data_IF_108925204228
#
_entry.id   IF_108925204228
#
_cell.length_a   1.000
_cell.length_b   1.000
_cell.length_c   1.000
_cell.angle_alpha   90.00
_cell.angle_beta   90.00
_cell.angle_gamma   90.00
#
_symmetry.space_group_name_H-M   'P 1'
#
loop_
_entity.id
_entity.type
_entity.pdbx_description
1 polymer ?
#
# COMPACT_ATOMS: atom_id res chain seq x y z
N UNK A 1 -41.58 -18.52 -70.75
CA UNK A 1 -41.68 -19.92 -69.84
C UNK A 1 -42.20 -19.28 -68.14
N UNK A 2 -43.48 -18.84 -68.25
CA UNK A 2 -43.63 -19.00 -66.43
C UNK A 2 -43.10 -18.37 -65.81
N UNK A 3 -43.37 -16.80 -65.28
CA UNK A 3 -44.60 -16.27 -64.60
C UNK A 3 -43.79 -15.83 -62.93
N UNK A 4 -44.17 -14.57 -62.51
CA UNK A 4 -44.27 -14.13 -61.77
C UNK A 4 -45.00 -14.89 -60.21
N UNK A 5 -44.41 -14.96 -59.26
CA UNK A 5 -45.63 -14.38 -57.88
C UNK A 5 -44.69 -13.86 -56.49
N UNK A 6 -44.82 -12.75 -55.88
CA UNK A 6 -44.50 -12.44 -54.66
C UNK A 6 -45.58 -13.53 -53.79
N UNK A 7 -45.26 -13.86 -52.78
CA UNK A 7 -46.10 -13.43 -51.37
C UNK A 7 -45.57 -13.78 -50.02
N UNK A 8 -46.34 -13.02 -48.89
CA UNK A 8 -45.88 -12.68 -47.64
C UNK A 8 -46.66 -13.72 -47.10
N UNK A 9 -45.73 -14.66 -46.03
CA UNK A 9 -46.65 -15.01 -45.02
C UNK A 9 -45.59 -14.86 -43.90
N UNK A 10 -46.46 -14.90 -42.40
CA UNK A 10 -46.02 -14.39 -40.93
C UNK A 10 -46.19 -15.54 -40.29
N UNK A 11 -45.07 -15.25 -39.37
CA UNK A 11 -45.30 -15.81 -37.56
C UNK A 11 -45.05 -17.13 -37.74
N UNK A 12 -43.87 -17.65 -36.93
CA UNK A 12 -44.03 -17.82 -35.36
C UNK A 12 -43.09 -17.65 -34.85
N UNK A 13 -43.21 -17.46 -33.39
CA UNK A 13 -42.41 -16.77 -32.09
C UNK A 13 -41.63 -18.49 -32.05
N UNK A 14 -40.97 -18.35 -31.22
CA UNK A 14 -40.21 -19.20 -30.03
C UNK A 14 -38.93 -20.05 -29.98
N UNK A 15 -38.05 -19.46 -29.88
CA UNK A 15 -37.73 -18.86 -28.44
C UNK A 15 -35.78 -18.98 -27.92
N UNK A 16 -35.73 -19.07 -26.83
CA UNK A 16 -34.90 -19.16 -26.16
C UNK A 16 -33.59 -18.51 -25.88
N UNK A 17 -33.68 -17.04 -25.24
CA UNK A 17 -32.87 -16.44 -24.14
C UNK A 17 -31.44 -16.16 -24.56
N UNK A 18 -31.11 -14.46 -25.23
CA UNK A 18 -30.54 -13.55 -24.18
C UNK A 18 -28.93 -14.30 -23.83
N UNK A 19 -28.05 -14.45 -25.28
CA UNK A 19 -26.98 -13.99 -25.45
C UNK A 19 -26.43 -12.38 -24.98
N UNK A 20 -26.33 -12.43 -23.66
CA UNK A 20 -25.89 -11.17 -23.03
C UNK A 20 -24.46 -10.98 -23.33
N UNK A 21 -23.96 -10.47 -24.50
CA UNK A 21 -22.87 -9.64 -25.36
C UNK A 21 -22.57 -8.65 -23.94
N UNK A 22 -22.18 -9.22 -22.42
CA UNK A 22 -21.59 -8.26 -22.14
C UNK A 22 -20.73 -7.57 -23.21
N UNK A 23 -21.12 -6.12 -23.05
CA UNK A 23 -20.56 -4.90 -24.09
C UNK A 23 -19.70 -4.55 -22.80
N UNK A 24 -17.94 -4.87 -22.76
CA UNK A 24 -16.85 -4.41 -22.01
C UNK A 24 -17.06 -3.06 -22.79
N UNK A 25 -17.30 -2.34 -21.64
CA UNK A 25 -17.50 -0.80 -21.76
C UNK A 25 -16.02 -0.89 -22.08
N UNK A 26 -16.03 -0.27 -23.58
CA UNK A 26 -14.11 0.10 -23.57
C UNK A 26 -13.95 0.96 -22.73
N UNK A 27 -12.76 0.94 -21.99
CA UNK A 27 -12.25 2.17 -21.08
C UNK A 27 -12.17 3.61 -21.63
N UNK A 28 -12.40 4.40 -21.26
CA UNK A 28 -12.38 5.68 -21.87
C UNK A 28 -11.43 6.29 -21.81
N UNK A 29 -10.66 7.05 -22.51
CA UNK A 29 -9.40 7.82 -22.63
C UNK A 29 -8.82 8.32 -21.51
N UNK A 30 -7.70 9.01 -21.63
CA UNK A 30 -6.79 9.64 -20.69
C UNK A 30 -6.35 10.41 -21.20
N UNK A 31 -6.89 11.64 -21.87
CA UNK A 31 -5.84 12.39 -22.92
C UNK A 31 -5.10 13.49 -21.98
N UNK A 32 -3.59 13.83 -22.30
CA UNK A 32 -3.10 14.74 -21.72
C UNK A 32 -3.07 15.70 -23.42
N UNK A 33 -3.63 17.29 -22.85
CA UNK A 33 -3.86 18.21 -23.36
C UNK A 33 -3.15 19.48 -23.28
N UNK A 34 -2.33 20.27 -24.05
CA UNK A 34 -1.77 21.47 -24.18
C UNK A 34 -2.73 22.06 -25.43
N UNK A 35 -1.48 23.61 -25.42
CA UNK A 35 -1.63 24.43 -26.52
C UNK A 35 -1.52 23.76 -28.04
N UNK A 36 -0.69 22.47 -28.46
CA UNK A 36 -0.52 21.98 -29.44
C UNK A 36 -1.94 20.92 -29.69
N UNK A 37 -2.88 20.88 -28.98
CA UNK A 37 -3.87 20.89 -29.59
C UNK A 37 -5.10 21.72 -29.96
N UNK A 38 -4.73 23.19 -29.79
CA UNK A 38 -5.54 24.31 -29.82
C UNK A 38 -6.62 24.39 -28.95
N UNK A 39 -6.92 25.14 -29.22
CA UNK A 39 -7.98 26.02 -28.53
C UNK A 39 -9.37 25.33 -28.73
N UNK A 40 -9.74 24.42 -27.71
CA UNK A 40 -10.50 23.64 -27.80
C UNK A 40 -12.11 24.41 -28.36
N UNK A 41 -13.31 23.81 -28.90
CA UNK A 41 -14.64 24.09 -29.14
C UNK A 41 -15.56 23.46 -28.66
N UNK A 42 -16.78 24.16 -28.26
CA UNK A 42 -17.81 23.39 -27.07
C UNK A 42 -18.26 21.78 -27.49
N UNK A 43 -18.33 21.91 -28.96
CA UNK A 43 -18.72 20.66 -29.37
C UNK A 43 -17.81 19.87 -29.71
N UNK A 44 -16.29 20.09 -29.38
CA UNK A 44 -15.11 19.04 -29.14
C UNK A 44 -15.33 18.72 -27.70
N UNK A 45 -15.53 19.27 -26.58
CA UNK A 45 -15.37 19.30 -25.53
C UNK A 45 -16.59 18.44 -24.93
N UNK A 46 -17.70 18.76 -25.39
CA UNK A 46 -18.84 17.88 -25.11
C UNK A 46 -18.68 16.53 -25.34
N UNK A 47 -17.93 16.26 -26.68
CA UNK A 47 -17.62 14.96 -27.60
C UNK A 47 -17.29 14.00 -26.42
N UNK A 48 -15.96 14.79 -25.91
CA UNK A 48 -15.10 14.18 -25.10
C UNK A 48 -15.68 13.53 -23.76
N UNK A 49 -16.46 14.45 -23.39
CA UNK A 49 -17.33 13.48 -21.98
C UNK A 49 -17.56 12.14 -22.37
N UNK A 50 -18.00 11.49 -23.58
CA UNK A 50 -18.29 10.11 -23.66
C UNK A 50 -17.32 8.94 -24.14
N UNK A 51 -16.11 9.97 -24.62
CA UNK A 51 -14.66 9.28 -25.12
C UNK A 51 -13.20 9.54 -23.80
N UNK A 52 -13.77 10.16 -23.12
CA UNK A 52 -12.79 10.24 -22.62
C UNK A 52 -13.36 10.34 -20.50
N UNK A 53 -12.39 9.53 -19.74
CA UNK A 53 -12.60 8.90 -18.39
C UNK A 53 -12.36 10.62 -17.66
N UNK A 54 -11.35 11.33 -18.18
CA UNK A 54 -10.69 12.49 -17.46
C UNK A 54 -9.50 12.94 -18.25
N UNK A 55 -9.49 14.44 -18.71
CA UNK A 55 -8.38 15.31 -19.39
C UNK A 55 -7.32 15.68 -17.95
N UNK A 56 -5.68 15.76 -18.88
CA UNK A 56 -4.80 16.08 -18.20
C UNK A 56 -4.58 17.50 -18.75
N UNK A 57 -4.52 18.71 -18.36
CA UNK A 57 -4.25 20.02 -19.43
C UNK A 57 -3.11 20.69 -18.89
N UNK A 58 -2.35 21.05 -19.77
CA UNK A 58 -1.02 21.93 -19.20
C UNK A 58 -1.71 23.33 -19.13
N UNK A 59 -0.65 24.28 -18.17
CA UNK A 59 -1.28 25.25 -17.47
C UNK A 59 0.00 26.18 -17.37
N UNK A 60 1.29 25.39 -17.82
CA UNK A 60 2.57 26.43 -17.89
C UNK A 60 3.45 25.63 -18.62
N UNK A 61 4.34 26.24 -18.83
CA UNK A 61 5.90 25.85 -19.17
C UNK A 61 6.98 26.30 -18.27
N UNK A 62 6.67 26.13 -17.26
CA UNK A 62 7.54 26.59 -16.48
C UNK A 62 6.81 27.72 -15.81
N UNK A 63 7.87 28.86 -15.04
CA UNK A 63 7.24 30.30 -14.25
C UNK A 63 7.42 31.27 -15.24
N UNK A 64 7.82 31.22 -16.90
CA UNK A 64 8.32 31.93 -17.39
C UNK A 64 6.71 32.21 -18.74
N UNK A 65 6.36 30.86 -18.86
CA UNK A 65 5.20 30.50 -19.90
C UNK A 65 3.75 30.31 -19.60
N UNK A 66 3.26 30.75 -19.86
CA UNK A 66 1.37 29.91 -19.28
C UNK A 66 1.30 29.98 -20.49
N UNK A 67 0.58 28.57 -20.78
CA UNK A 67 -0.07 27.68 -21.87
C UNK A 67 -1.23 28.97 -23.20
N UNK A 68 -0.82 28.81 -24.09
CA UNK A 68 -2.01 30.01 -24.58
C UNK A 68 -3.42 29.58 -24.27
N UNK A 69 -3.99 28.26 -24.30
CA UNK A 69 -5.32 27.80 -24.42
C UNK A 69 -5.92 26.99 -23.15
N UNK A 70 -5.20 27.24 -22.04
CA UNK A 70 -5.80 26.58 -20.51
C UNK A 70 -6.96 26.85 -19.62
N UNK A 71 -6.78 28.27 -20.06
CA UNK A 71 -7.92 29.43 -19.32
C UNK A 71 -9.24 28.72 -19.96
N UNK A 72 -9.24 28.80 -21.78
CA UNK A 72 -10.29 28.74 -22.31
C UNK A 72 -10.90 27.05 -22.26
N UNK A 73 -10.44 26.40 -22.61
CA UNK A 73 -10.14 24.96 -22.34
C UNK A 73 -11.00 24.26 -20.93
N UNK A 74 -10.24 24.66 -20.10
CA UNK A 74 -10.67 24.29 -18.69
C UNK A 74 -11.75 24.97 -18.60
N UNK A 75 -11.95 25.91 -18.84
CA UNK A 75 -13.83 26.53 -18.69
C UNK A 75 -14.70 26.01 -19.46
N UNK A 76 -14.34 25.69 -20.63
CA UNK A 76 -15.35 24.74 -20.89
C UNK A 76 -15.27 22.97 -20.27
N UNK A 77 -14.35 22.58 -19.78
CA UNK A 77 -14.05 20.99 -19.34
C UNK A 77 -15.66 21.40 -17.98
N UNK A 78 -15.49 22.94 -17.27
CA UNK A 78 -16.27 22.94 -16.05
C UNK A 78 -17.63 23.03 -16.47
N UNK A 79 -17.37 23.81 -17.97
CA UNK A 79 -18.86 24.13 -18.17
C UNK A 79 -19.78 22.61 -18.89
N UNK A 80 -19.03 21.74 -19.52
CA UNK A 80 -19.80 20.51 -19.68
C UNK A 80 -19.72 19.30 -18.48
N UNK A 81 -18.78 19.77 -17.63
CA UNK A 81 -19.07 18.71 -16.61
C UNK A 81 -17.85 17.23 -17.35
N UNK A 82 -16.29 18.16 -17.83
CA UNK A 82 -15.38 17.24 -17.89
C UNK A 82 -14.66 17.11 -16.95
N UNK A 83 -13.97 16.27 -16.08
CA UNK A 83 -13.58 16.12 -15.17
C UNK A 83 -12.25 16.27 -15.60
N UNK A 84 -11.06 17.28 -14.49
CA UNK A 84 -9.89 17.63 -15.64
C UNK A 84 -8.52 17.27 -14.78
N UNK A 85 -7.20 16.83 -14.68
CA UNK A 85 -5.96 17.70 -13.77
C UNK A 85 -5.77 18.67 -14.94
N UNK A 86 -4.43 19.33 -13.74
CA UNK A 86 -3.80 20.45 -14.54
C UNK A 86 -2.32 20.04 -14.21
N UNK A 87 -1.54 20.82 -15.47
CA UNK A 87 0.25 20.20 -15.12
C UNK A 87 0.74 21.28 -15.84
N UNK A 88 1.89 21.25 -14.70
CA UNK A 88 3.00 22.24 -15.18
C UNK A 88 4.74 21.65 -15.58
N UNK A 89 4.61 21.59 -16.76
CA UNK A 89 5.86 21.41 -17.54
C UNK A 89 7.26 22.07 -16.87
N UNK A 90 7.92 21.34 -15.72
CA UNK A 90 9.08 21.69 -15.31
C UNK A 90 10.37 22.82 -16.20
N UNK A 91 10.66 23.99 -15.62
CA UNK A 91 12.14 24.48 -16.03
C UNK A 91 13.22 24.91 -14.79
N UNK A 92 12.57 24.36 -13.34
CA UNK A 92 13.04 24.97 -12.35
C UNK A 92 14.54 24.38 -12.78
N UNK A 93 15.59 24.88 -12.30
CA UNK A 93 17.02 24.58 -11.81
C UNK A 93 17.40 24.74 -10.38
N UNK A 94 16.77 24.95 -9.56
CA UNK A 94 17.20 25.24 -8.34
C UNK A 94 16.03 24.89 -7.37
N UNK A 95 16.12 24.87 -5.56
CA UNK A 95 14.60 24.54 -5.19
C UNK A 95 14.21 25.70 -4.76
N UNK A 96 15.17 26.74 -4.83
CA UNK A 96 14.28 28.48 -4.90
C UNK A 96 13.71 28.87 -6.35
N UNK A 97 13.82 28.38 -7.67
CA UNK A 97 13.18 28.30 -9.03
C UNK A 97 11.81 27.21 -8.64
N UNK A 98 12.01 25.74 -8.23
CA UNK A 98 10.83 24.98 -7.77
C UNK A 98 9.42 25.32 -6.76
N UNK A 99 10.12 26.31 -6.18
CA UNK A 99 8.77 26.92 -5.26
C UNK A 99 7.88 27.63 -6.09
N UNK A 100 9.02 28.64 -6.67
CA UNK A 100 8.33 29.58 -7.49
C UNK A 100 7.80 29.37 -8.67
N UNK A 101 7.97 28.51 -8.71
CA UNK A 101 7.16 27.56 -10.15
C UNK A 101 6.37 27.05 -9.60
N UNK A 102 6.26 26.19 -8.36
CA UNK A 102 4.96 25.66 -7.89
C UNK A 102 4.17 26.94 -7.30
N UNK A 103 4.58 27.49 -6.90
CA UNK A 103 3.45 29.15 -6.44
C UNK A 103 3.00 29.68 -8.01
N UNK A 104 3.20 29.74 -8.70
CA UNK A 104 2.89 30.11 -10.20
C UNK A 104 1.89 29.10 -10.29
N UNK A 105 1.90 27.91 -10.72
CA UNK A 105 1.33 27.14 -11.00
C UNK A 105 0.27 27.15 -10.88
N UNK A 106 0.29 26.90 -9.04
CA UNK A 106 -1.24 26.97 -8.30
C UNK A 106 -1.71 28.64 -8.19
N UNK A 107 -1.24 29.91 -8.51
CA UNK A 107 -2.06 30.89 -9.21
C UNK A 107 -2.77 30.78 -10.27
N UNK A 108 -1.99 30.23 -11.44
CA UNK A 108 -2.29 30.30 -12.66
C UNK A 108 -3.54 29.02 -13.25
N UNK A 109 -3.16 27.96 -12.05
CA UNK A 109 -4.49 26.68 -12.52
C UNK A 109 -6.09 26.93 -11.92
N UNK A 110 -6.78 26.31 -13.15
CA UNK A 110 -8.40 26.57 -12.84
C UNK A 110 -8.24 25.80 -11.37
N UNK A 111 -9.37 26.44 -10.65
CA UNK A 111 -9.73 25.98 -8.83
C UNK A 111 -10.42 25.10 -9.12
N UNK A 112 -11.47 24.32 -10.11
CA UNK A 112 -11.92 23.35 -10.98
C UNK A 112 -10.68 22.16 -10.79
N UNK A 113 -10.12 22.09 -11.25
CA UNK A 113 -8.85 20.89 -11.66
C UNK A 113 -8.63 19.88 -10.29
N UNK A 114 -8.92 18.45 -10.52
CA UNK A 114 -9.21 17.77 -9.65
C UNK A 114 -7.82 17.22 -8.88
N UNK A 115 -6.95 17.28 -9.28
CA UNK A 115 -5.37 17.55 -9.01
C UNK A 115 -4.76 18.00 -9.98
N UNK A 116 -2.73 17.91 -9.33
CA UNK A 116 -1.80 18.86 -9.77
C UNK A 116 -0.76 17.78 -10.54
N UNK A 117 -0.09 18.27 -11.62
CA UNK A 117 0.79 16.85 -11.76
C UNK A 117 2.28 18.14 -12.04
N UNK A 118 3.32 17.43 -11.55
CA UNK A 118 4.20 17.90 -12.10
C UNK A 118 5.27 17.25 -13.01
N UNK A 119 5.06 17.92 -14.35
CA UNK A 119 5.88 17.30 -15.41
C UNK A 119 7.68 17.62 -15.54
N UNK A 120 8.10 16.89 -15.03
CA UNK A 120 9.57 16.55 -14.67
C UNK A 120 10.39 15.78 -15.64
N UNK A 121 10.85 16.30 -16.97
CA UNK A 121 11.42 15.37 -17.96
C UNK A 121 12.88 15.72 -18.61
N UNK A 122 13.30 16.79 -18.39
CA UNK A 122 14.64 17.36 -18.49
C UNK A 122 15.01 18.36 -17.35
N UNK A 123 16.33 18.02 -17.36
CA UNK A 123 17.06 18.82 -16.24
C UNK A 123 18.88 19.39 -16.70
N UNK A 124 19.14 20.42 -16.19
CA UNK A 124 20.81 20.52 -15.94
C UNK A 124 21.47 20.31 -14.83
N UNK A 125 20.38 20.11 -13.88
CA UNK A 125 20.90 19.71 -12.10
C UNK A 125 21.39 18.30 -12.11
N UNK A 126 22.57 18.06 -11.27
CA UNK A 126 22.77 16.94 -10.82
C UNK A 126 21.58 15.97 -9.61
N UNK A 127 21.40 14.34 -10.28
CA UNK A 127 20.67 13.71 -9.68
C UNK A 127 20.08 13.86 -8.32
N UNK A 128 21.04 14.88 -7.11
CA UNK A 128 20.80 14.75 -5.92
C UNK A 128 20.13 16.33 -5.62
N UNK A 129 20.90 17.74 -6.48
CA UNK A 129 20.14 18.48 -6.77
C UNK A 129 18.85 18.89 -7.39
N UNK A 130 18.22 17.57 -8.21
CA UNK A 130 17.04 17.57 -9.00
C UNK A 130 15.59 16.63 -7.78
N UNK A 131 16.58 15.77 -7.57
CA UNK A 131 15.87 14.96 -6.14
C UNK A 131 15.25 16.35 -5.19
N UNK A 132 16.30 16.87 -4.77
CA UNK A 132 15.97 18.27 -3.61
C UNK A 132 15.15 19.30 -4.29
N UNK A 133 15.29 19.64 -5.91
CA UNK A 133 14.06 21.13 -6.20
C UNK A 133 12.94 19.94 -6.39
N UNK A 134 12.67 18.79 -6.62
CA UNK A 134 11.43 18.00 -7.21
C UNK A 134 10.52 18.47 -5.67
N UNK A 135 11.33 18.08 -4.66
CA UNK A 135 11.00 17.98 -3.10
C UNK A 135 10.90 19.34 -2.70
N UNK A 136 11.22 20.15 -2.90
CA UNK A 136 10.79 21.90 -3.21
C UNK A 136 9.16 22.36 -3.54
N UNK A 137 8.92 21.64 -4.80
CA UNK A 137 7.88 21.88 -5.56
C UNK A 137 6.96 21.16 -5.22
N UNK A 138 7.19 19.71 -3.95
CA UNK A 138 5.88 19.05 -3.84
C UNK A 138 5.73 19.57 -2.57
N UNK A 139 6.81 19.93 -2.14
CA UNK A 139 6.37 20.70 -0.01
C UNK A 139 5.56 22.13 -0.49
N UNK A 140 6.09 23.13 -1.67
CA UNK A 140 5.72 23.90 -2.06
C UNK A 140 3.85 24.22 -2.65
N UNK A 141 3.80 22.96 -3.29
CA UNK A 141 2.46 22.70 -3.68
C UNK A 141 1.75 22.11 -3.01
N UNK A 142 2.67 21.36 -1.97
CA UNK A 142 1.48 20.43 -0.95
C UNK A 142 0.88 21.54 0.61
N UNK A 143 1.15 22.90 0.51
CA UNK A 143 1.52 24.02 1.50
C UNK A 143 0.27 24.98 0.95
N UNK A 144 -0.21 24.98 -0.28
CA UNK A 144 -1.00 25.89 -1.17
C UNK A 144 -2.25 25.09 -1.49
N UNK A 145 -1.95 23.66 -1.56
CA UNK A 145 -3.23 22.71 -1.99
C UNK A 145 -3.47 21.88 -1.16
N UNK A 146 -4.40 21.24 -0.53
CA UNK A 146 -5.09 19.91 -0.46
C UNK A 146 -5.21 18.66 -1.40
N UNK A 147 -5.29 19.46 -2.68
CA UNK A 147 -5.29 18.67 -4.19
C UNK A 147 -4.78 17.28 -4.09
N UNK A 148 -4.73 16.41 -4.64
CA UNK A 148 -3.45 15.15 -5.11
C UNK A 148 -2.49 15.65 -6.17
N UNK A 149 -1.41 15.62 -5.37
CA UNK A 149 -0.51 16.07 -6.55
C UNK A 149 0.55 14.75 -6.78
N UNK A 150 0.60 14.68 -8.47
CA UNK A 150 1.03 13.47 -9.29
C UNK A 150 2.35 13.64 -9.96
N UNK A 151 3.39 13.01 -9.53
CA UNK A 151 4.49 13.34 -10.45
C UNK A 151 4.25 12.40 -11.69
N UNK A 152 4.67 13.41 -12.90
CA UNK A 152 4.76 12.93 -14.18
C UNK A 152 6.51 12.90 -14.84
N UNK A 153 6.88 11.78 -15.67
CA UNK A 153 8.51 11.65 -16.48
C UNK A 153 8.11 10.07 -17.14
N UNK A 154 9.07 10.36 -18.22
CA UNK A 154 9.39 8.88 -18.95
C UNK A 154 10.40 8.44 -17.56
N UNK A 155 10.15 6.80 -17.84
CA UNK A 155 10.65 5.99 -16.46
C UNK A 155 12.45 6.34 -16.56
N UNK A 156 13.10 6.00 -17.34
CA UNK A 156 14.42 6.40 -17.48
C UNK A 156 15.37 7.55 -16.76
N UNK A 157 14.46 8.92 -16.94
CA UNK A 157 14.69 9.85 -16.39
C UNK A 157 14.10 9.92 -14.90
N UNK A 158 12.51 9.82 -14.52
CA UNK A 158 12.44 9.46 -13.18
C UNK A 158 13.12 8.86 -12.31
N UNK A 159 13.84 7.63 -12.70
CA UNK A 159 14.92 7.00 -12.34
C UNK A 159 16.36 7.55 -12.01
N UNK A 160 16.95 8.51 -12.69
CA UNK A 160 17.75 8.78 -12.80
C UNK A 160 17.65 10.29 -11.96
N UNK A 161 17.03 11.14 -12.18
CA UNK A 161 16.97 12.29 -11.58
C UNK A 161 16.05 12.48 -10.43
N UNK A 162 15.01 12.16 -10.11
CA UNK A 162 14.22 12.17 -9.35
C UNK A 162 13.12 11.09 -8.46
N UNK A 163 14.29 10.19 -8.38
CA UNK A 163 13.75 8.64 -7.85
C UNK A 163 13.49 8.56 -6.72
N UNK A 164 13.83 9.38 -5.46
CA UNK A 164 13.48 9.34 -4.16
C UNK A 164 12.94 10.61 -4.00
N UNK A 165 12.10 11.51 -4.41
CA UNK A 165 11.25 12.54 -4.14
C UNK A 165 10.24 12.50 -4.98
N UNK A 166 10.07 11.90 -6.01
CA UNK A 166 8.80 11.00 -6.91
C UNK A 166 7.89 10.31 -5.84
N UNK A 167 8.92 9.35 -4.62
CA UNK A 167 7.84 8.77 -4.04
C UNK A 167 6.93 9.36 -2.83
N UNK A 168 7.21 10.92 -2.60
CA UNK A 168 6.23 11.95 -1.73
C UNK A 168 5.17 12.03 -2.58
N UNK A 169 4.48 11.90 -3.84
CA UNK A 169 3.43 12.39 -4.48
C UNK A 169 2.47 11.07 -4.35
N UNK A 170 1.24 11.50 -4.18
CA UNK A 170 -0.31 11.04 -3.98
C UNK A 170 -0.16 9.68 -5.25
N UNK A 171 0.13 9.87 -6.51
CA UNK A 171 0.72 8.76 -7.23
C UNK A 171 1.71 9.31 -8.46
N UNK A 172 2.09 8.52 -9.44
CA UNK A 172 3.03 8.94 -10.40
C UNK A 172 2.22 8.48 -11.69
N UNK A 173 2.49 9.19 -12.53
CA UNK A 173 2.28 9.17 -13.83
C UNK A 173 3.39 8.68 -14.91
N UNK A 174 3.72 7.37 -15.18
CA UNK A 174 4.79 6.92 -15.89
C UNK A 174 4.97 6.80 -17.45
N UNK A 175 5.55 7.95 -18.23
CA UNK A 175 5.59 7.33 -19.82
C UNK A 175 6.70 6.18 -19.90
N UNK A 176 6.03 5.87 -21.06
CA UNK A 176 6.82 3.99 -21.91
C UNK A 176 5.78 4.16 -22.77
N UNK A 177 6.24 4.29 -24.00
CA UNK A 177 5.59 3.96 -25.41
C UNK A 177 6.26 3.08 -25.71
N UNK A 178 6.89 1.74 -25.61
CA UNK A 178 7.76 1.06 -26.13
C UNK A 178 7.30 -0.41 -25.53
N UNK A 179 6.55 -0.31 -23.84
CA UNK A 179 6.34 -1.20 -22.99
C UNK A 179 5.95 -0.84 -21.98
N UNK A 180 5.13 -1.60 -21.01
CA UNK A 180 4.84 -1.34 -20.18
C UNK A 180 5.77 -1.14 -18.68
N UNK A 181 5.83 0.43 -17.91
CA UNK A 181 6.57 0.37 -17.38
C UNK A 181 7.16 -0.35 -16.40
N UNK A 182 8.44 -0.92 -15.99
CA UNK A 182 8.64 -1.60 -14.79
C UNK A 182 8.92 -1.08 -13.33
N UNK A 183 9.39 0.59 -13.23
CA UNK A 183 8.84 1.12 -11.61
C UNK A 183 7.24 1.16 -11.23
N UNK A 184 7.32 1.61 -10.33
CA UNK A 184 5.65 1.86 -9.62
C UNK A 184 5.47 3.68 -10.40
N UNK A 185 3.90 3.09 -10.66
CA UNK A 185 3.12 4.32 -10.86
C UNK A 185 1.72 3.57 -11.44
N UNK A 186 0.56 4.43 -11.45
CA UNK A 186 -0.50 4.50 -10.66
C UNK A 186 -1.57 5.33 -12.22
N UNK A 187 -0.63 5.84 -13.18
CA UNK A 187 -1.38 5.96 -14.87
C UNK A 187 0.24 5.76 -15.97
N UNK A 188 -0.13 5.39 -16.75
CA UNK A 188 0.99 4.64 -18.08
C UNK A 188 0.02 5.61 -18.75
N UNK A 189 1.14 6.55 -19.14
CA UNK A 189 1.50 7.37 -20.96
C UNK A 189 2.16 6.35 -21.54
N UNK A 190 0.86 5.51 -22.57
CA UNK A 190 1.51 4.52 -23.82
C UNK A 190 1.84 5.10 -25.13
N UNK A 191 0.64 5.83 -25.50
CA UNK A 191 0.94 6.37 -26.79
C UNK A 191 0.98 7.82 -26.36
N UNK A 192 1.55 8.41 -27.72
CA UNK A 192 1.95 9.82 -28.00
C UNK A 192 1.32 9.98 -29.56
N UNK A 193 0.31 8.80 -30.05
CA UNK A 193 -0.56 9.00 -31.12
C UNK A 193 -1.79 8.05 -31.08
N UNK A 194 -2.36 8.49 -29.96
CA UNK A 194 -3.76 7.60 -30.08
C UNK A 194 -4.58 8.42 -30.83
N UNK A 195 -5.31 7.93 -31.90
CA UNK A 195 -6.65 8.88 -32.03
C UNK A 195 -7.46 9.48 -31.24
N UNK A 196 -7.97 10.14 -31.21
CA UNK A 196 -8.75 10.80 -29.83
C UNK A 196 -9.80 11.57 -30.65
N UNK A 197 -11.07 10.72 -31.73
CA UNK A 197 -12.43 11.25 -32.16
C UNK A 197 -12.67 12.32 -32.51
N UNK A 198 -13.45 12.79 -30.74
CA UNK A 198 -13.99 13.85 -30.61
C UNK A 198 -12.96 15.39 -30.88
N UNK A 199 -11.86 15.38 -30.98
CA UNK A 199 -10.81 16.27 -31.57
C UNK A 199 -9.90 16.18 -32.95
N UNK A 200 -10.65 15.14 -33.74
CA UNK A 200 -10.07 14.79 -34.78
C UNK A 200 -8.53 14.90 -35.18
N UNK A 201 -7.74 14.35 -33.44
CA UNK A 201 -6.64 14.41 -33.94
C UNK A 201 -6.12 13.74 -33.39
N UNK A 202 -4.71 13.48 -33.25
CA UNK A 202 -3.54 12.38 -32.54
C UNK A 202 -3.07 12.85 -31.13
N UNK A 203 -2.89 12.34 -30.24
CA UNK A 203 -3.38 13.02 -29.12
C UNK A 203 -2.22 12.03 -27.74
N UNK A 204 -1.52 12.15 -26.65
CA UNK A 204 -0.90 11.66 -25.84
C UNK A 204 -2.30 11.01 -25.05
N UNK A 205 -1.83 9.60 -24.82
CA UNK A 205 -3.14 9.04 -23.96
C UNK A 205 -2.67 7.78 -23.01
N UNK A 206 -3.34 7.95 -22.03
CA UNK A 206 -2.95 7.06 -20.24
C UNK A 206 -3.96 5.71 -20.30
N UNK A 207 -3.52 4.88 -19.74
CA UNK A 207 -4.05 3.93 -19.07
C UNK A 207 -4.24 3.62 -17.49
N UNK A 208 -5.32 3.21 -16.85
CA UNK A 208 -5.05 3.97 -15.25
C UNK A 208 -5.56 2.49 -14.57
N UNK A 209 -6.88 1.68 -15.44
CA UNK A 209 -6.83 0.73 -14.78
C UNK A 209 -6.19 -0.61 -14.13
N UNK A 210 -6.63 -1.66 -13.64
CA UNK A 210 -5.99 -2.34 -12.38
C UNK A 210 -5.01 -3.73 -13.01
N UNK A 211 -5.32 -3.81 -14.26
CA UNK A 211 -4.36 -4.75 -14.92
C UNK A 211 -2.88 -3.89 -15.51
N UNK A 212 -3.02 -2.66 -16.28
CA UNK A 212 -2.17 -1.57 -16.76
C UNK A 212 -0.98 -1.33 -15.47
N UNK A 213 -1.70 -1.09 -14.69
CA UNK A 213 -0.90 -0.03 -13.73
C UNK A 213 -0.41 -0.71 -12.56
N UNK A 214 0.65 -0.35 -11.44
CA UNK A 214 0.85 -1.50 -10.38
C UNK A 214 0.43 -0.79 -9.05
N UNK A 215 -0.17 0.48 -8.88
CA UNK A 215 -0.26 1.08 -7.81
C UNK A 215 -2.31 1.65 -8.62
N UNK A 216 -3.19 1.12 -8.23
CA UNK A 216 -4.75 0.99 -8.94
C UNK A 216 -5.58 2.33 -7.59
N UNK A 217 -5.85 3.47 -8.69
CA UNK A 217 -6.74 4.09 -8.20
C UNK A 217 -8.28 4.37 -8.81
N UNK A 218 -8.95 4.18 -8.26
CA UNK A 218 -10.75 3.66 -9.21
C UNK A 218 -10.86 5.37 -9.76
N UNK A 219 -12.04 5.22 -11.14
CA UNK A 219 -12.05 6.27 -11.63
C UNK A 219 -12.28 7.63 -10.74
N UNK A 220 -13.28 7.86 -9.51
CA UNK A 220 -13.46 8.93 -8.80
C UNK A 220 -12.35 8.70 -8.10
N UNK A 221 -11.29 8.48 -7.95
CA UNK A 221 -10.15 9.01 -7.05
C UNK A 221 -9.52 9.94 -7.76
N UNK A 222 -9.57 9.99 -9.23
CA UNK A 222 -9.19 11.11 -10.00
C UNK A 222 -9.61 11.98 -10.50
N UNK A 223 -11.15 12.27 -10.08
CA UNK A 223 -12.36 13.25 -10.27
C UNK A 223 -13.05 13.36 -9.30
N UNK A 224 -12.40 13.25 -8.16
CA UNK A 224 -12.75 14.17 -6.66
C UNK A 224 -11.97 15.03 -6.95
N UNK A 225 -12.35 16.34 -6.97
CA UNK A 225 -11.96 17.64 -7.09
C UNK A 225 -11.18 18.10 -5.15
N UNK A 226 -10.92 17.29 -4.98
CA UNK A 226 -9.78 17.43 -3.66
C UNK A 226 -9.15 16.38 -3.43
N UNK A 227 -7.99 16.82 -2.56
CA UNK A 227 -7.71 15.38 -2.38
C UNK A 227 -8.39 15.33 -1.29
N UNK A 228 -9.16 14.18 -1.37
CA UNK A 228 -9.55 13.34 -0.23
C UNK A 228 -8.30 12.67 0.10
N UNK A 229 -8.11 13.99 1.50
CA UNK A 229 -7.06 13.45 2.48
C UNK A 229 -8.12 12.33 2.89
N UNK A 230 -8.72 10.99 2.66
CA UNK A 230 -9.05 10.18 2.86
C UNK A 230 -9.97 10.35 4.14
N UNK A 231 -10.47 11.80 4.63
CA UNK A 231 -12.23 11.38 5.42
C UNK A 231 -12.78 10.76 4.24
N UNK A 232 -12.66 9.53 4.32
CA UNK A 232 -13.68 8.57 5.03
C UNK A 232 -14.26 9.90 6.71
N UNK A 233 -15.39 10.05 6.83
CA UNK A 233 -16.53 9.78 7.88
C UNK A 233 -16.10 9.17 8.53
N UNK A 234 -14.71 9.76 9.59
CA UNK A 234 -13.55 9.16 9.76
C UNK A 234 -13.77 7.69 10.56
N UNK A 235 -14.03 6.70 9.60
CA UNK A 235 -12.98 5.47 9.63
C UNK A 235 -11.92 5.65 8.78
N UNK A 236 -10.84 6.32 9.31
CA UNK A 236 -9.59 5.33 8.89
C UNK A 236 -10.02 4.11 8.65
N UNK A 237 -9.96 3.62 7.22
CA UNK A 237 -10.01 2.27 6.60
C UNK A 237 -8.14 1.75 7.79
N UNK A 238 -8.62 1.44 8.83
CA UNK A 238 -7.50 1.07 9.62
C UNK A 238 -6.98 -0.54 8.94
N UNK A 239 -6.28 -0.52 8.04
CA UNK A 239 -6.32 -2.06 7.66
C UNK A 239 -6.13 -2.63 8.98
N UNK A 240 -7.01 -3.59 8.53
CA UNK A 240 -6.91 -4.89 9.66
C UNK A 240 -5.08 -5.21 9.65
N UNK A 241 -4.37 -6.02 11.11
CA UNK A 241 -3.11 -5.75 11.12
C UNK A 241 -2.67 -7.31 9.99
N UNK A 242 -1.85 -7.24 9.07
CA UNK A 242 -1.51 -7.99 7.76
C UNK A 242 -0.23 -8.02 7.63
N UNK A 243 0.44 -7.87 9.35
CA UNK A 243 1.85 -8.34 9.02
C UNK A 243 1.53 -9.88 9.64
N UNK A 244 0.94 -10.71 9.65
CA UNK A 244 0.52 -12.36 10.47
C UNK A 244 2.08 -12.75 9.32
N UNK A 245 2.67 -14.04 10.13
CA UNK A 245 4.36 -14.90 9.71
C UNK A 245 3.33 -16.37 9.50
N UNK A 246 3.87 -17.31 9.17
CA UNK A 246 3.95 -18.44 8.97
C UNK A 246 4.31 -18.94 10.08
N UNK A 247 3.60 -20.63 11.23
CA UNK A 247 3.54 -20.37 12.28
C UNK A 247 2.75 -19.88 13.39
N UNK A 248 2.30 -18.57 13.46
CA UNK A 248 1.40 -17.75 14.12
C UNK A 248 0.33 -18.64 14.10
N UNK A 249 -0.90 -18.57 15.08
CA UNK A 249 -2.26 -18.95 15.42
C UNK A 249 -3.03 -17.81 15.13
N UNK A 250 -4.31 -18.04 14.71
CA UNK A 250 -4.87 -16.67 14.15
C UNK A 250 -6.73 -17.24 14.37
N UNK A 251 -7.25 -16.48 15.49
CA UNK A 251 -9.05 -16.83 15.54
C UNK A 251 -9.49 -16.31 14.27
N UNK A 252 -10.58 -17.43 13.69
CA UNK A 252 -11.45 -17.00 12.67
C UNK A 252 -12.65 -16.05 13.73
N UNK A 253 -12.80 -14.55 13.11
CA UNK A 253 -13.83 -13.84 13.38
C UNK A 253 -14.94 -14.60 13.20
N UNK A 254 -16.37 -13.91 14.02
CA UNK A 254 -17.29 -14.35 13.79
C UNK A 254 -18.16 -13.80 12.29
N UNK A 255 -17.73 -12.52 11.98
CA UNK A 255 -18.01 -11.28 11.03
C UNK A 255 -17.27 -12.45 9.86
N UNK A 256 -16.65 -13.05 9.59
CA UNK A 256 -16.46 -13.72 8.22
C UNK A 256 -17.04 -14.25 7.60
N UNK A 257 -17.68 -14.10 6.65
CA UNK A 257 -18.48 -14.39 5.42
C UNK A 257 -18.68 -15.16 4.71
N UNK A 258 -17.20 -14.85 3.68
CA UNK A 258 -16.65 -15.53 2.38
C UNK A 258 -14.91 -15.78 2.45
N UNK A 259 -14.56 -17.02 2.59
CA UNK A 259 -13.23 -17.08 1.46
C UNK A 259 -12.81 -16.46 0.55
N UNK A 260 -11.67 -16.01 0.75
CA UNK A 260 -11.01 -15.58 -0.61
C UNK A 260 -11.31 -15.91 -1.83
N UNK A 261 -11.92 -17.15 -2.18
CA UNK A 261 -12.36 -17.73 -3.42
C UNK A 261 -13.81 -17.32 -3.65
N UNK A 262 -14.53 -16.77 -2.45
CA UNK A 262 -16.36 -16.36 -2.97
C UNK A 262 -16.70 -17.36 -1.88
N UNK A 263 -16.47 -18.78 -1.63
CA UNK A 263 -16.87 -19.48 -1.02
C UNK A 263 -17.67 -18.83 0.90
N UNK A 264 -18.74 -19.30 0.70
CA UNK A 264 -19.26 -18.99 2.54
C UNK A 264 -18.33 -19.67 3.40
N UNK A 265 -17.95 -18.99 4.28
CA UNK A 265 -17.42 -19.35 6.02
C UNK A 265 -18.92 -20.08 6.61
N UNK A 266 -18.50 -21.58 7.05
CA UNK A 266 -19.67 -21.92 7.83
C UNK A 266 -19.65 -21.06 8.96
N UNK A 267 -21.23 -21.55 9.90
CA UNK A 267 -20.53 -20.61 11.17
C UNK A 267 -20.05 -21.73 11.77
N UNK A 268 -19.89 -23.22 11.68
CA UNK A 268 -18.69 -24.45 12.47
C UNK A 268 -17.41 -23.60 12.32
N UNK A 269 -17.04 -23.11 11.55
CA UNK A 269 -15.62 -22.72 11.04
C UNK A 269 -15.20 -21.77 11.86
N UNK A 270 -16.14 -20.46 12.42
CA UNK A 270 -15.70 -19.42 13.11
C UNK A 270 -15.62 -19.40 14.29
N UNK A 271 -14.77 -18.77 15.25
CA UNK A 271 -14.80 -18.56 16.61
C UNK A 271 -13.91 -19.57 17.05
N UNK A 272 -12.82 -19.82 16.01
CA UNK A 272 -11.66 -21.02 16.50
C UNK A 272 -10.54 -20.15 15.84
N UNK A 273 -9.35 -21.50 16.46
CA UNK A 273 -8.26 -21.28 16.24
C UNK A 273 -7.56 -21.73 14.96
N UNK A 274 -7.11 -21.30 14.40
CA UNK A 274 -6.26 -21.89 13.23
C UNK A 274 -4.61 -21.54 12.99
N UNK A 275 -3.79 -22.88 12.73
CA UNK A 275 -2.55 -22.18 12.13
C UNK A 275 -2.66 -21.68 10.86
N UNK A 276 -1.53 -20.17 10.51
CA UNK A 276 -1.14 -19.94 9.64
C UNK A 276 -0.10 -20.32 8.69
N UNK A 277 -0.24 -21.54 7.81
CA UNK A 277 0.86 -22.09 6.83
C UNK A 277 1.56 -21.45 5.59
N UNK A 278 0.42 -19.98 5.39
CA UNK A 278 1.61 -19.37 4.44
C UNK A 278 0.52 -17.79 4.13
N UNK A 279 1.51 -16.77 3.96
CA UNK A 279 0.62 -15.69 3.58
C UNK A 279 0.78 -15.42 2.07
N UNK A 280 -0.09 -14.15 1.59
CA UNK A 280 0.15 -13.75 0.52
C UNK A 280 -0.12 -11.98 0.96
N UNK A 281 0.81 -11.48 -0.01
CA UNK A 281 0.55 -9.96 -0.05
C UNK A 281 -1.11 -9.49 -1.03
N UNK A 282 -1.93 -8.82 -0.72
CA UNK A 282 -3.21 -8.45 -1.14
C UNK A 282 -3.23 -7.38 -0.86
N UNK A 283 -4.35 -6.33 -1.51
CA UNK A 283 -5.01 -5.25 -1.52
C UNK A 283 -6.28 -5.74 -1.60
N UNK A 284 -7.13 -6.03 -0.71
CA UNK A 284 -8.65 -6.19 -0.65
C UNK A 284 -9.14 -5.60 0.25
N UNK A 285 -10.53 -5.25 0.15
CA UNK A 285 -11.38 -4.52 1.46
C UNK A 285 -10.17 -3.58 2.19
N UNK A 286 -10.11 -4.52 3.62
CA UNK A 286 -9.66 -3.87 4.89
C UNK A 286 -8.42 -4.59 5.12
N UNK A 287 -7.70 -5.38 3.88
CA UNK A 287 -7.01 -6.41 4.19
C UNK A 287 -5.51 -6.26 3.14
N UNK A 288 -4.12 -6.05 3.79
CA UNK A 288 -3.10 -6.26 3.25
C UNK A 288 -2.52 -7.07 2.86
N UNK A 289 -2.91 -8.24 3.29
CA UNK A 289 -3.02 -9.62 3.78
C UNK A 289 -3.49 -10.83 3.57
N UNK A 290 -3.46 -12.34 3.01
CA UNK A 290 -3.83 -13.37 3.13
C UNK A 290 -2.99 -14.12 4.19
N UNK A 291 -3.97 -14.78 5.49
CA UNK A 291 -3.45 -15.81 5.76
C UNK A 291 -4.24 -17.09 5.11
N UNK A 292 -2.82 -18.55 4.92
CA UNK A 292 -3.76 -19.55 4.53
C UNK A 292 -4.32 -20.29 6.10
N UNK A 293 -4.67 -20.81 6.26
CA UNK A 293 -5.66 -21.58 7.23
C UNK A 293 -5.56 -22.85 7.27
N UNK A 294 -4.50 -23.32 7.85
CA UNK A 294 -4.09 -25.26 7.92
C UNK A 294 -5.30 -25.55 8.75
N UNK A 295 -6.16 -26.67 8.12
CA UNK A 295 -7.69 -27.48 8.33
C UNK A 295 -8.68 -27.00 8.09
N UNK A 296 -8.59 -25.67 7.39
CA UNK A 296 -9.73 -25.19 6.68
C UNK A 296 -9.41 -25.34 5.26
N UNK A 297 -8.16 -25.66 4.88
CA UNK A 297 -7.72 -25.76 3.57
C UNK A 297 -8.17 -24.36 2.47
N UNK A 298 -8.24 -22.98 3.25
CA UNK A 298 -8.74 -21.90 2.39
C UNK A 298 -8.13 -20.30 2.87
N UNK A 299 -8.22 -19.56 2.61
CA UNK A 299 -7.40 -18.13 2.31
C UNK A 299 -8.33 -17.54 2.87
N UNK A 300 -7.96 -16.57 3.64
CA UNK A 300 -8.65 -15.87 4.36
C UNK A 300 -8.07 -14.32 4.39
N UNK A 301 -8.66 -13.29 4.35
CA UNK A 301 -9.01 -12.01 4.14
C UNK A 301 -8.49 -11.56 5.90
N UNK A 302 -6.85 -10.67 5.56
CA UNK A 302 -6.29 -10.19 7.70
C UNK A 302 -7.58 -9.80 8.42
N UNK A 303 -8.51 -9.00 7.56
CA UNK A 303 -9.27 -8.40 8.67
C UNK A 303 -10.33 -9.63 9.04
N UNK A 304 -10.44 -10.50 8.33
CA UNK A 304 -11.40 -11.88 9.26
C UNK A 304 -10.75 -12.74 10.08
N UNK A 305 -9.40 -12.36 10.98
CA UNK A 305 -8.74 -13.12 11.59
C UNK A 305 -8.81 -11.89 12.70
N UNK A 306 -8.18 -12.62 13.51
CA UNK A 306 -7.35 -12.10 15.16
C UNK A 306 -6.09 -12.89 15.42
N UNK A 307 -5.11 -12.54 15.16
CA UNK A 307 -4.07 -13.22 16.02
C UNK A 307 -3.58 -12.90 17.62
N UNK A 308 -3.31 -13.94 17.95
CA UNK A 308 -2.97 -13.94 19.20
C UNK A 308 -1.34 -15.12 19.60
N UNK A 309 -0.76 -14.29 20.53
CA UNK A 309 0.42 -15.25 21.02
C UNK A 309 -0.84 -16.61 21.50
N UNK A 310 0.54 -18.02 21.24
CA UNK A 310 -0.44 -19.05 21.99
C UNK A 310 1.03 -19.71 22.44
N UNK A 311 1.24 -20.22 23.46
CA UNK A 311 2.47 -21.05 24.06
C UNK A 311 3.18 -20.10 25.30
N UNK A 312 4.25 -20.33 25.69
CA UNK A 312 4.89 -19.40 26.27
C UNK A 312 5.80 -18.54 26.13
N UNK A 313 5.89 -17.65 25.81
CA UNK A 313 7.25 -16.79 25.02
C UNK A 313 7.76 -15.86 25.79
N UNK A 314 7.38 -15.89 27.26
CA UNK A 314 8.49 -15.46 28.58
C UNK A 314 8.54 -13.54 28.13
N UNK A 315 8.88 -13.17 27.38
CA UNK A 315 8.58 -11.15 27.52
C UNK A 315 8.64 -10.74 25.96
N UNK A 316 7.95 -9.64 26.43
CA UNK A 316 6.90 -9.49 25.08
C UNK A 316 7.25 -7.47 24.84
N UNK A 317 7.74 -7.08 23.78
CA UNK A 317 7.71 -5.78 23.63
C UNK A 317 6.51 -5.49 23.28
N UNK A 318 6.17 -3.94 23.89
CA UNK A 318 5.19 -3.78 23.25
C UNK A 318 5.31 -2.76 21.88
N UNK A 319 4.15 -3.19 21.09
CA UNK A 319 4.50 -1.88 19.52
C UNK A 319 3.59 -0.58 19.49
N UNK A 320 3.24 -0.34 20.78
CA UNK A 320 2.28 0.70 21.13
C UNK A 320 2.05 0.57 22.82
N UNK A 321 1.38 1.76 22.94
CA UNK A 321 1.05 1.55 25.01
C UNK A 321 0.13 0.70 24.40
N UNK A 322 0.27 0.31 25.74
CA UNK A 322 -1.10 -0.81 26.86
C UNK A 322 -1.59 -0.44 27.86
N UNK A 323 -2.80 -0.32 27.89
CA UNK A 323 -3.44 -0.02 28.82
C UNK A 323 -3.13 -1.50 29.73
N UNK A 324 -2.84 -1.17 31.05
CA UNK A 324 -2.90 -2.16 32.20
C UNK A 324 -4.17 -2.31 33.24
N UNK A 325 -5.08 -4.13 32.93
CA UNK A 325 -6.24 -4.33 33.60
C UNK A 325 -5.68 -5.16 34.70
N UNK A 326 -6.57 -5.39 36.02
CA UNK A 326 -6.95 -5.66 36.93
C UNK A 326 -6.93 -7.15 36.68
N UNK A 327 -7.85 -7.27 35.59
CA UNK A 327 -8.57 -8.65 35.75
C UNK A 327 -8.46 -9.64 34.24
N UNK A 328 -8.08 -10.68 33.91
CA UNK A 328 -8.12 -11.67 32.57
C UNK A 328 -8.96 -10.97 31.74
N UNK A 329 -10.22 -10.72 32.00
CA UNK A 329 -11.03 -10.03 30.83
C UNK A 329 -10.67 -8.93 30.37
N UNK A 330 -10.32 -8.01 31.35
CA UNK A 330 -9.49 -6.70 30.47
C UNK A 330 -11.22 -5.86 30.24
N UNK A 331 -11.48 -5.71 31.56
CA UNK A 331 -12.73 -5.20 31.78
C UNK A 331 -12.18 -3.83 32.62
N UNK A 332 -11.51 -4.13 33.52
CA UNK A 332 -11.20 -3.30 34.96
C UNK A 332 -9.68 -2.37 34.71
N UNK A 333 -9.53 -1.50 34.63
CA UNK A 333 -8.54 -0.46 34.56
C UNK A 333 -7.79 -0.54 35.67
N UNK A 334 -6.26 -0.66 35.47
CA UNK A 334 -5.37 -0.76 36.87
C UNK A 334 -5.36 1.07 37.13
N UNK A 335 -5.46 1.80 36.06
CA UNK A 335 -5.08 3.26 35.71
C UNK A 335 -3.61 3.44 35.20
N UNK A 336 -2.63 2.39 35.30
CA UNK A 336 -1.83 2.31 34.53
C UNK A 336 -1.51 1.94 33.04
N UNK A 337 -0.89 2.74 32.38
CA UNK A 337 -0.07 2.06 30.87
C UNK A 337 1.35 2.08 30.83
N UNK A 338 1.21 0.62 30.17
CA UNK A 338 2.75 0.34 29.81
C UNK A 338 3.22 0.97 28.47
N UNK A 339 4.27 1.23 28.53
CA UNK A 339 5.10 2.06 27.60
C UNK A 339 5.23 1.56 26.00
N UNK A 340 4.98 1.97 25.10
CA UNK A 340 6.03 1.86 23.59
C UNK A 340 6.57 1.34 23.47
N UNK A 341 7.00 0.26 22.84
CA UNK A 341 8.97 -0.15 23.45
C UNK A 341 9.34 -1.04 24.04
N UNK A 342 8.41 -0.69 25.37
CA UNK A 342 8.96 -1.28 26.61
C UNK A 342 8.49 -2.75 26.41
N UNK A 343 9.52 -3.44 26.99
CA UNK A 343 9.74 -4.87 27.47
C UNK A 343 9.30 -5.49 28.51
N UNK A 344 8.47 -6.57 28.70
CA UNK A 344 7.63 -7.03 30.01
C UNK A 344 7.96 -8.40 29.89
N UNK A 345 8.31 -8.87 30.91
CA UNK A 345 7.64 -10.19 31.38
C UNK A 345 6.59 -10.33 31.64
N UNK A 346 6.37 -11.90 30.77
CA UNK A 346 4.75 -12.13 31.13
C UNK A 346 4.29 -13.68 31.20
N UNK A 347 3.12 -14.12 31.35
CA UNK A 347 2.66 -15.50 31.15
C UNK A 347 1.44 -15.61 30.44
N UNK A 348 1.98 -15.73 29.50
CA UNK A 348 0.18 -16.11 28.43
C UNK A 348 -0.80 -17.27 29.21
N UNK A 349 -1.99 -16.88 29.45
CA UNK A 349 -3.01 -17.13 29.38
C UNK A 349 -4.52 -16.90 28.96
N UNK A 350 -5.45 -18.05 29.53
CA UNK A 350 -6.56 -17.89 27.94
C UNK A 350 -7.62 -17.85 29.16
N UNK A 351 -8.48 -16.98 28.62
CA UNK A 351 -10.01 -16.43 29.27
C UNK A 351 -11.10 -16.70 27.80
N UNK A 352 -12.20 -17.99 28.28
CA UNK A 352 -12.89 -18.35 27.27
C UNK A 352 -11.99 -18.27 25.70
N UNK A 353 -12.39 -17.45 24.56
CA UNK A 353 -11.67 -17.70 23.14
C UNK A 353 -10.53 -16.57 22.87
N UNK A 354 -9.93 -15.84 24.29
CA UNK A 354 -9.01 -15.35 23.71
C UNK A 354 -7.57 -15.47 24.83
N UNK A 355 -6.58 -14.95 24.51
CA UNK A 355 -5.13 -15.06 25.00
C UNK A 355 -4.89 -13.75 25.76
N UNK A 356 -3.90 -13.54 26.65
CA UNK A 356 -3.89 -12.28 27.61
C UNK A 356 -2.23 -12.88 28.05
N UNK A 357 -1.71 -11.45 28.05
CA UNK A 357 -0.04 -11.85 29.15
C UNK A 357 -0.41 -10.93 30.69
N UNK A 358 -0.38 -12.14 31.52
CA UNK A 358 -0.27 -11.99 32.65
C UNK A 358 1.10 -11.14 33.30
N UNK A 359 1.13 -10.05 33.36
CA UNK A 359 2.35 -9.12 33.57
C UNK A 359 2.54 -8.62 35.06
N UNK A 360 3.28 -8.10 35.50
CA UNK A 360 3.61 -7.79 37.31
C UNK A 360 2.31 -6.35 37.21
N UNK A 361 1.69 -6.42 38.45
CA UNK A 361 0.62 -6.25 38.35
C UNK A 361 -0.82 -5.62 37.39
N UNK A 362 -0.40 -6.63 36.52
CA UNK A 362 -2.05 -6.83 35.96
C UNK A 362 -2.21 -7.57 34.39
N UNK A 363 -2.85 -7.44 33.74
CA UNK A 363 -3.02 -8.50 32.57
C UNK A 363 -2.97 -7.19 31.57
N UNK A 364 -2.82 -7.69 30.25
CA UNK A 364 -2.78 -6.85 28.79
C UNK A 364 -3.54 -8.04 27.61
N UNK A 365 -3.67 -7.65 26.45
CA UNK A 365 -3.85 -8.44 25.31
C UNK A 365 -2.84 -9.43 25.03
N UNK A 366 -2.77 -10.76 24.31
CA UNK A 366 -1.80 -11.05 23.51
C UNK A 366 -2.02 -11.20 22.05
N UNK A 367 -2.58 -9.83 21.97
CA UNK A 367 -2.83 -9.55 20.13
C UNK A 367 -1.87 -9.47 19.90
N UNK A 368 -1.11 -10.10 18.91
CA UNK A 368 0.07 -9.92 17.52
C UNK A 368 0.52 -8.92 16.91
N UNK A 369 -0.63 -8.02 17.44
CA UNK A 369 -0.74 -6.44 17.10
C UNK A 369 -0.30 -5.64 17.59
N UNK A 370 -0.47 -5.83 18.77
CA UNK A 370 -0.08 -5.21 19.52
C UNK A 370 1.40 -5.08 20.90
N UNK A 371 1.93 -6.27 20.43
CA UNK A 371 3.40 -6.72 20.54
C UNK A 371 4.02 -7.85 20.32
N UNK A 372 5.53 -8.01 20.15
CA UNK A 372 5.80 -8.98 19.34
C UNK A 372 6.46 -10.04 20.96
N UNK A 373 7.28 -11.21 20.46
CA UNK A 373 8.04 -12.13 21.60
C UNK A 373 9.53 -11.50 21.27
N UNK A 374 9.98 -11.11 22.45
CA UNK A 374 11.11 -10.61 22.37
C UNK A 374 12.74 -11.85 22.81
N UNK A 375 12.30 -13.20 22.29
CA UNK A 375 13.16 -13.96 21.84
C UNK A 375 12.94 -14.50 20.64
N UNK A 376 14.22 -14.71 19.89
CA UNK A 376 14.18 -15.48 18.52
C UNK A 376 13.50 -17.05 18.66
N UNK A 377 12.54 -17.30 18.09
CA UNK A 377 12.08 -18.77 17.97
C UNK A 377 12.58 -19.76 17.10
N UNK A 378 13.73 -19.33 15.82
CA UNK A 378 14.11 -20.44 15.03
C UNK A 378 15.49 -19.55 15.11
N UNK A 379 15.97 -20.46 14.31
CA UNK A 379 17.80 -20.50 13.75
C UNK A 379 17.65 -19.52 12.71
N UNK A 380 18.64 -18.33 12.62
CA UNK A 380 18.60 -17.93 11.69
C UNK A 380 18.78 -18.59 10.70
N UNK A 381 18.43 -18.50 8.96
CA UNK A 381 18.94 -18.56 8.32
C UNK A 381 20.58 -19.03 7.99
N UNK A 382 21.33 -18.00 8.14
CA UNK A 382 22.30 -17.90 8.04
C UNK A 382 23.25 -19.14 8.96
N UNK A 383 22.62 -19.60 10.08
CA UNK A 383 23.36 -20.37 11.20
C UNK A 383 24.00 -19.61 12.01
N UNK A 384 23.99 -18.04 11.50
CA UNK A 384 24.48 -17.29 12.59
C UNK A 384 24.22 -16.05 13.90
N UNK A 385 24.32 -15.98 14.47
CA UNK A 385 24.18 -14.94 15.40
C UNK A 385 25.39 -13.87 15.91
N UNK A 386 25.05 -12.53 15.90
CA UNK A 386 25.90 -11.60 16.58
C UNK A 386 26.01 -10.77 18.17
N UNK A 387 26.92 -11.16 18.81
CA UNK A 387 26.57 -10.65 20.52
C UNK A 387 26.57 -8.96 20.10
N UNK A 388 25.38 -8.88 20.95
CA UNK A 388 25.29 -7.41 21.03
C UNK A 388 25.24 -6.66 21.75
N UNK A 389 25.67 -7.09 23.07
CA UNK A 389 26.52 -7.24 24.28
C UNK A 389 27.40 -8.22 24.63
N UNK A 390 28.69 -7.80 25.63
CA UNK A 390 29.66 -8.96 26.30
C UNK A 390 28.58 -9.97 26.67
N UNK A 391 28.64 -11.33 26.26
CA UNK A 391 27.78 -12.19 26.88
C UNK A 391 28.79 -13.86 26.83
N UNK A 392 28.19 -14.72 28.04
CA UNK A 392 28.71 -15.84 27.98
C UNK A 392 28.24 -17.11 26.86
N UNK A 393 28.80 -17.90 26.88
CA UNK A 393 27.82 -19.32 26.23
C UNK A 393 28.21 -20.13 27.59
N UNK A 394 27.43 -21.43 27.63
CA UNK A 394 27.06 -22.16 28.92
C UNK A 394 27.09 -23.65 28.25
N UNK A 395 27.25 -24.87 29.18
CA UNK A 395 27.85 -25.85 29.17
C UNK A 395 26.20 -26.72 29.36
N UNK A 396 25.26 -26.17 29.71
CA UNK A 396 23.77 -26.00 30.37
C UNK A 396 23.07 -25.45 30.31
N UNK A 397 21.72 -24.92 29.56
CA UNK A 397 20.48 -24.71 29.51
C UNK A 397 20.48 -23.66 30.83
N UNK A 398 20.76 -23.67 32.12
CA UNK A 398 20.55 -23.11 32.97
C UNK A 398 20.78 -21.70 33.39
N UNK A 399 22.13 -21.39 32.75
CA UNK A 399 22.13 -20.22 32.45
C UNK A 399 23.29 -19.53 33.90
N UNK A 400 23.48 -20.56 34.57
CA UNK A 400 24.24 -20.12 36.12
C UNK A 400 25.70 -19.62 36.08
N UNK A 401 26.31 -19.53 36.71
CA UNK A 401 28.04 -18.78 36.67
C UNK A 401 28.94 -19.67 36.41
N UNK A 402 28.77 -21.27 37.35
CA UNK A 402 29.08 -22.43 37.63
C UNK A 402 29.24 -22.81 35.89
N UNK A 403 28.19 -22.63 35.20
CA UNK A 403 28.28 -23.15 33.83
C UNK A 403 28.91 -22.53 32.86
N UNK A 404 29.25 -21.28 32.72
CA UNK A 404 30.04 -20.46 32.14
C UNK A 404 30.98 -21.27 30.87
N UNK A 405 31.18 -21.18 29.88
CA UNK A 405 31.89 -21.95 28.82
C UNK A 405 33.24 -20.96 28.32
N UNK A 406 32.06 -20.02 27.56
CA UNK A 406 33.12 -18.94 26.46
C UNK A 406 32.82 -17.73 26.46
N UNK A 407 33.65 -16.74 27.03
CA UNK A 407 32.91 -15.37 26.76
C UNK A 407 32.68 -14.81 25.10
N UNK A 408 31.99 -13.89 25.15
CA UNK A 408 31.86 -13.63 23.42
C UNK A 408 31.50 -11.85 23.53
N UNK A 409 32.53 -10.94 23.41
CA UNK A 409 32.54 -9.62 22.90
C UNK A 409 31.07 -9.40 22.36
N UNK A 410 31.02 -8.04 22.51
CA UNK A 410 30.11 -7.24 21.19
C UNK A 410 30.56 -7.16 20.39
N UNK A 411 29.96 -7.70 19.00
CA UNK A 411 30.51 -7.92 17.58
C UNK A 411 30.75 -9.21 17.28
N UNK A 412 30.94 -10.22 17.84
CA UNK A 412 31.54 -12.01 17.83
C UNK A 412 30.24 -12.20 17.38
N UNK A 413 30.51 -13.23 16.19
CA UNK A 413 29.45 -14.26 15.57
C UNK A 413 29.41 -15.36 16.18
N UNK A 414 28.41 -15.49 16.48
CA UNK A 414 28.29 -17.30 17.43
C UNK A 414 27.44 -18.64 16.28
N UNK A 415 28.12 -19.11 15.90
CA UNK A 415 27.48 -20.32 14.96
C UNK A 415 26.17 -21.14 15.78
N UNK A 416 25.55 -20.91 15.41
CA UNK A 416 23.87 -21.68 16.23
C UNK A 416 23.32 -23.00 15.55
N UNK A 417 22.64 -23.98 15.51
CA UNK A 417 22.44 -24.98 14.79
C UNK A 417 20.80 -25.37 15.37
N UNK A 418 20.47 -24.93 16.41
CA UNK A 418 18.70 -25.41 17.33
C UNK A 418 18.70 -24.65 18.10
N UNK A 419 17.23 -23.92 18.43
CA UNK A 419 16.77 -23.21 19.39
C UNK A 419 15.69 -23.83 20.05
N UNK A 420 15.90 -24.00 21.73
CA UNK A 420 15.06 -24.45 22.51
C UNK A 420 14.15 -23.50 23.30
N UNK A 421 13.08 -24.18 24.07
CA UNK A 421 12.45 -23.27 24.90
C UNK A 421 12.26 -24.20 26.24
N UNK A 422 11.80 -23.08 27.27
CA UNK A 422 11.50 -23.43 28.60
C UNK A 422 10.29 -23.25 28.63
N UNK A 423 9.96 -23.76 29.83
CA UNK A 423 8.13 -23.94 30.06
C UNK A 423 8.17 -22.31 30.75
N UNK A 424 8.86 -21.21 30.97
CA UNK A 424 8.75 -20.21 31.22
C UNK A 424 8.57 -19.62 29.77
N UNK A 425 9.31 -19.79 28.31
CA UNK A 425 8.63 -19.36 26.84
C UNK A 425 10.03 -18.54 26.29
N UNK A 426 11.06 -18.76 27.86
CA UNK A 426 12.46 -18.63 27.13
C UNK A 426 12.88 -18.96 26.06
N UNK A 427 13.63 -18.36 25.08
CA UNK A 427 14.38 -19.53 24.25
C UNK A 427 15.78 -19.00 24.21
N UNK A 428 16.62 -20.18 23.72
CA UNK A 428 17.97 -19.95 24.00
C UNK A 428 17.90 -21.37 22.45
N UNK A 429 19.71 -20.72 22.22
CA UNK A 429 20.27 -21.62 21.22
C UNK A 429 21.32 -22.21 21.32
N UNK A 430 21.61 -23.81 20.68
CA UNK A 430 22.80 -24.88 20.86
C UNK A 430 23.13 -24.04 19.80
N UNK A 431 24.60 -23.83 20.19
CA UNK A 431 25.92 -23.27 19.37
C UNK A 431 26.33 -24.71 18.55
N UNK A 432 27.38 -25.02 17.73
CA UNK A 432 28.02 -25.79 17.14
C UNK A 432 29.07 -26.80 17.48
N UNK A 433 29.16 -25.90 18.90
CA UNK A 433 30.08 -26.23 19.77
C UNK A 433 29.72 -26.97 20.71
N UNK A 434 28.25 -27.59 20.76
CA UNK A 434 27.36 -28.28 21.85
C UNK A 434 27.10 -27.35 23.35
N UNK A 435 27.61 -26.33 22.90
CA UNK A 435 26.91 -25.32 24.39
C UNK A 435 25.64 -24.61 23.74
N UNK A 436 25.51 -23.39 24.79
CA UNK A 436 24.23 -22.95 24.87
C UNK A 436 24.06 -21.33 25.16
N UNK A 437 23.38 -20.64 24.27
CA UNK A 437 23.25 -19.27 24.58
C UNK A 437 22.09 -18.62 24.29
N UNK A 438 21.76 -17.55 24.91
CA UNK A 438 20.40 -16.84 25.07
C UNK A 438 20.07 -16.69 23.84
N UNK A 439 18.89 -16.79 23.25
CA UNK A 439 17.84 -16.30 22.22
C UNK A 439 17.38 -14.77 22.46
N UNK A 440 17.72 -14.35 23.66
CA UNK A 440 17.01 -12.74 24.09
C UNK A 440 17.29 -11.70 22.89
N UNK A 441 16.30 -11.03 22.66
CA UNK A 441 17.34 -9.89 21.37
C UNK A 441 17.46 -8.52 22.03
N UNK A 442 17.50 -8.66 23.05
CA UNK A 442 18.83 -7.34 24.10
C UNK A 442 20.22 -8.21 23.86
N UNK A 443 20.26 -9.39 23.57
CA UNK A 443 21.70 -9.88 24.34
C UNK A 443 22.29 -10.01 22.51
N UNK A 444 21.54 -10.69 21.53
CA UNK A 444 22.00 -10.95 20.35
C UNK A 444 21.59 -10.59 19.27
N UNK A 445 21.76 -10.72 18.17
CA UNK A 445 20.96 -10.11 16.45
C UNK A 445 20.87 -11.80 15.96
N UNK A 446 19.97 -11.71 14.92
CA UNK A 446 20.07 -12.36 13.99
C UNK A 446 20.77 -11.89 12.84
N UNK A 447 21.85 -12.51 11.99
CA UNK A 447 22.30 -12.11 10.72
C UNK A 447 21.94 -12.92 9.38
#
# INVERSE_FOLDING_TARGET
>A
MVMQKKWRLILLLVGCFLGGTGVVQAHAAVPDISEWQGQLTSTEVQSLKSQADFVINRVQYGSSYEDLYHTSNESLYVKYGVPFGSYDYATFTSTATAKAEADKFYQRANKNTKFYVLDFETTSMSSTAANAAVKAWYTEMRSLTSKKLIFYSYQSFATTYANTARQSFDAQWIANYSSKPTISFSLWQYSSSYYLSSLGQYVDNSLYDSASVTTYHPLSWWTSGTSTSSSTSSTSTTYAYSSYTKGQHVYLNNGASSYYDGTKVPSSAKKKYYKVTATKSVTKSRSKQLVYLSGLNKWVLSQDVTGYWVGQHGLYQLREKSTLFKDVNLTTSTGKTLKKGGIYSGKLVKSGNFYRIKVSGGYITAKVSKSDHWYYESVPSSGWIKAKVGLYTYKSSNFVKSNRHAYHAAGDRIKVTKVYSRSGGSRYYLTNKGNYVSANRSNVVTQ
#
